data_IF_025118568344
#
_entry.id   IF_025118568344
#
_cell.length_a   1.000
_cell.length_b   1.000
_cell.length_c   1.000
_cell.angle_alpha   90.00
_cell.angle_beta   90.00
_cell.angle_gamma   90.00
#
_symmetry.space_group_name_H-M   'P 1'
#
loop_
_entity.id
_entity.type
_entity.pdbx_description
1 polymer ?
#
# COMPACT_ATOMS: atom_id res chain seq x y z
N UNK A 1 -8.57 -14.27 -4.02
CA UNK A 1 -8.20 -13.19 -2.69
C UNK A 1 -8.35 -11.86 -3.33
N UNK A 2 -9.49 -10.91 -4.10
CA UNK A 2 -9.80 -9.72 -4.33
C UNK A 2 -10.02 -8.74 -3.57
N UNK A 3 -10.29 -9.41 -2.30
CA UNK A 3 -11.52 -8.79 -1.84
C UNK A 3 -11.18 -7.63 -0.60
N UNK A 4 -9.61 -8.01 0.16
CA UNK A 4 -9.44 -7.20 1.35
C UNK A 4 -9.05 -5.93 1.69
N UNK A 5 -8.45 -5.31 0.45
CA UNK A 5 -8.10 -3.85 0.08
C UNK A 5 -8.88 -3.04 -0.20
N UNK A 6 -10.10 -3.65 -1.08
CA UNK A 6 -11.54 -2.57 -1.11
C UNK A 6 -12.17 -2.40 0.16
N UNK A 7 -12.18 -3.35 0.97
CA UNK A 7 -12.83 -2.60 2.88
C UNK A 7 -11.77 -1.75 3.37
N UNK A 8 -10.35 -1.83 3.16
CA UNK A 8 -10.12 -0.56 3.48
C UNK A 8 -10.28 1.05 2.92
N UNK A 9 -11.03 1.46 1.43
CA UNK A 9 -11.52 2.28 1.18
C UNK A 9 -12.46 2.54 1.56
N UNK A 10 -13.24 0.83 1.56
CA UNK A 10 -14.96 1.30 1.65
C UNK A 10 -15.63 1.38 2.90
N UNK A 11 -15.01 0.97 4.09
CA UNK A 11 -14.94 1.41 5.60
C UNK A 11 -14.51 2.60 6.41
N UNK A 12 -13.95 2.81 5.74
CA UNK A 12 -12.91 4.07 5.93
C UNK A 12 -13.28 5.41 6.13
N UNK A 13 -14.17 6.14 7.52
CA UNK A 13 -14.62 7.08 7.48
C UNK A 13 -14.14 8.11 6.72
N UNK A 14 -12.86 8.58 6.53
CA UNK A 14 -12.09 9.81 6.56
C UNK A 14 -12.04 9.59 4.74
N UNK A 15 -12.06 8.22 4.28
CA UNK A 15 -12.02 8.23 2.82
C UNK A 15 -13.55 8.35 2.65
N UNK A 16 -14.43 8.09 3.09
CA UNK A 16 -16.10 7.97 2.80
C UNK A 16 -16.41 10.21 2.80
N UNK A 17 -15.35 10.33 3.74
CA UNK A 17 -15.94 11.65 4.09
C UNK A 17 -15.42 12.96 2.70
N UNK A 18 -14.58 12.45 1.90
CA UNK A 18 -14.34 13.22 1.08
C UNK A 18 -15.40 12.97 -0.55
N UNK A 19 -15.20 14.17 -1.07
CA UNK A 19 -15.58 14.37 -2.58
C UNK A 19 -15.70 13.45 -3.15
N UNK A 20 -16.54 12.36 -4.30
CA UNK A 20 -16.25 11.65 -5.11
C UNK A 20 -15.09 11.53 -6.26
N UNK A 21 -14.69 13.05 -6.38
CA UNK A 21 -13.79 13.20 -7.38
C UNK A 21 -12.37 12.93 -6.37
N UNK A 22 -12.02 13.28 -5.24
CA UNK A 22 -11.19 13.07 -4.67
C UNK A 22 -11.25 11.94 -4.07
N UNK A 23 -12.03 10.88 -4.01
CA UNK A 23 -11.95 9.24 -3.95
C UNK A 23 -11.56 8.26 -4.95
N UNK A 24 -12.28 9.03 -5.59
CA UNK A 24 -11.57 8.39 -7.23
C UNK A 24 -10.08 8.55 -7.34
N UNK A 25 -9.48 10.07 -7.03
CA UNK A 25 -8.51 9.98 -7.75
C UNK A 25 -7.50 9.68 -6.78
N UNK A 26 -8.04 9.32 -5.05
CA UNK A 26 -6.85 8.96 -4.26
C UNK A 26 -7.04 7.33 -4.53
N UNK A 27 -7.77 6.63 -5.03
CA UNK A 27 -8.18 5.07 -4.93
C UNK A 27 -7.20 5.05 -5.85
N UNK A 28 -7.07 5.97 -7.68
CA UNK A 28 -6.83 5.52 -9.11
C UNK A 28 -4.98 6.17 -8.27
N UNK A 29 -4.50 6.56 -7.42
CA UNK A 29 -3.08 7.19 -7.07
C UNK A 29 -2.64 5.96 -5.81
N UNK A 30 -3.37 5.50 -5.29
CA UNK A 30 -2.78 4.92 -3.68
C UNK A 30 -3.10 3.74 -3.84
N UNK A 31 -3.99 2.93 -4.55
CA UNK A 31 -4.58 1.49 -5.11
C UNK A 31 -3.51 0.38 -5.19
N UNK A 32 -2.47 1.10 -5.89
CA UNK A 32 -1.39 0.06 -6.26
C UNK A 32 -0.50 -0.18 -5.02
N UNK A 33 -0.09 0.93 -3.92
CA UNK A 33 0.75 0.55 -3.05
C UNK A 33 0.06 -0.20 -2.03
N UNK A 34 -1.20 0.13 -1.72
CA UNK A 34 -2.13 -0.10 -0.68
C UNK A 34 -2.03 -1.63 -0.84
N UNK A 35 -2.61 -1.90 -2.48
CA UNK A 35 -2.24 -3.23 -2.18
C UNK A 35 -1.36 -4.04 -2.81
N UNK A 36 -0.73 -3.45 -3.00
CA UNK A 36 0.92 -4.11 -2.84
C UNK A 36 1.34 -4.59 -1.16
N UNK A 37 1.18 -3.52 -0.39
CA UNK A 37 1.56 -3.79 0.85
C UNK A 37 0.51 -4.25 2.03
N UNK A 38 -0.98 -4.97 1.38
CA UNK A 38 -2.02 -5.24 1.80
C UNK A 38 -1.65 -6.59 1.79
N UNK A 39 -1.17 -7.06 0.32
CA UNK A 39 -0.54 -8.51 -0.19
C UNK A 39 0.66 -9.02 0.96
N UNK A 40 1.42 -7.97 0.63
CA UNK A 40 2.43 -8.64 1.63
C UNK A 40 2.44 -8.77 2.38
N UNK A 41 1.25 -7.84 3.20
CA UNK A 41 1.03 -8.65 4.95
C UNK A 41 0.30 -9.88 5.17
N UNK A 42 -0.69 -10.19 4.07
CA UNK A 42 -1.67 -11.29 3.87
C UNK A 42 -0.48 -12.27 3.13
N UNK A 43 0.46 -12.52 2.41
CA UNK A 43 1.24 -13.36 2.33
C UNK A 43 2.09 -13.77 3.11
N UNK A 44 2.74 -12.57 4.09
CA UNK A 44 3.36 -13.19 5.19
C UNK A 44 2.20 -13.58 6.74
N UNK A 45 1.19 -13.79 6.42
CA UNK A 45 0.26 -14.22 7.27
C UNK A 45 0.33 -15.69 7.32
N UNK A 46 0.12 -16.03 6.16
CA UNK A 46 0.16 -17.56 5.33
C UNK A 46 1.14 -18.08 5.13
N UNK A 47 2.12 -17.24 5.19
CA UNK A 47 3.54 -17.91 5.11
C UNK A 47 3.64 -18.71 3.50
N UNK A 48 3.08 -17.68 3.12
CA UNK A 48 3.08 -18.07 1.44
C UNK A 48 4.10 -18.67 0.48
N UNK A 49 5.17 -17.11 1.00
CA UNK A 49 6.32 -16.99 0.17
C UNK A 49 7.25 -18.63 1.03
N UNK A 50 7.19 -19.13 1.14
CA UNK A 50 7.41 -20.06 2.29
C UNK A 50 7.04 -21.63 1.06
N UNK A 51 6.17 -21.60 0.42
CA UNK A 51 5.73 -23.00 -0.34
C UNK A 51 6.73 -22.37 -1.62
N UNK A 52 6.63 -23.42 -2.18
CA UNK A 52 8.40 -23.38 -3.67
C UNK A 52 7.35 -22.85 -4.35
N UNK A 53 6.12 -24.14 -4.81
CA UNK A 53 5.31 -23.53 -6.18
C UNK A 53 4.28 -22.26 -6.07
N UNK A 54 4.32 -21.81 -5.30
CA UNK A 54 3.94 -20.18 -4.75
C UNK A 54 4.96 -19.48 -5.49
N UNK A 55 5.85 -19.13 -4.60
CA UNK A 55 7.00 -18.67 -4.82
C UNK A 55 7.01 -18.78 -6.37
N UNK A 56 7.98 -20.13 -6.97
CA UNK A 56 7.74 -20.07 -8.54
C UNK A 56 6.76 -19.62 -9.37
N UNK A 57 5.48 -19.57 -8.94
CA UNK A 57 4.18 -18.75 -9.41
C UNK A 57 4.50 -17.10 -9.27
N UNK A 58 4.61 -16.80 -8.47
CA UNK A 58 5.07 -15.34 -8.29
C UNK A 58 5.95 -15.16 -9.60
N UNK A 59 7.16 -15.36 -9.36
CA UNK A 59 8.04 -15.03 -10.60
C UNK A 59 7.85 -15.40 -11.77
N UNK A 60 7.01 -15.75 -12.17
CA UNK A 60 6.37 -15.92 -13.64
C UNK A 60 4.91 -14.86 -13.75
N UNK A 61 4.79 -14.34 -12.54
CA UNK A 61 3.52 -13.66 -12.63
C UNK A 61 4.62 -11.99 -12.47
N UNK A 62 5.03 -11.71 -11.83
CA UNK A 62 5.84 -10.25 -11.20
C UNK A 62 7.04 -9.76 -11.46
N UNK A 63 7.79 -11.19 -12.51
CA UNK A 63 9.21 -11.18 -12.62
C UNK A 63 9.90 -11.60 -11.44
N UNK A 64 11.40 -12.62 -11.63
CA UNK A 64 11.92 -12.47 -10.20
C UNK A 64 12.23 -11.80 -9.94
N UNK A 65 13.18 -10.75 -9.92
CA UNK A 65 13.32 -9.49 -9.24
C UNK A 65 12.49 -8.92 -8.37
N UNK A 66 11.52 -8.45 -8.94
CA UNK A 66 10.17 -8.06 -7.91
C UNK A 66 9.96 -8.83 -7.23
N UNK A 67 9.77 -10.65 -6.94
CA UNK A 67 9.65 -11.52 -6.42
C UNK A 67 10.53 -11.62 -5.21
N UNK A 68 12.19 -11.20 -5.40
CA UNK A 68 12.83 -11.36 -4.24
C UNK A 68 12.49 -10.29 -4.00
N UNK A 69 12.26 -8.98 -4.10
CA UNK A 69 12.30 -8.16 -3.26
C UNK A 69 11.39 -7.75 -2.11
N UNK A 70 9.96 -8.93 -2.96
CA UNK A 70 8.65 -8.77 -2.02
C UNK A 70 9.29 -9.51 -1.21
N UNK A 71 9.80 -10.69 -1.60
CA UNK A 71 10.50 -11.83 -0.17
C UNK A 71 10.69 -10.98 1.18
N UNK A 72 11.95 -10.26 0.60
CA UNK A 72 12.96 -9.76 1.45
C UNK A 72 12.11 -8.49 2.44
N UNK A 73 10.49 -7.96 1.93
CA UNK A 73 9.83 -6.99 2.22
C UNK A 73 9.00 -8.07 3.85
N UNK A 74 8.20 -8.95 2.80
CA UNK A 74 7.86 -9.97 3.85
C UNK A 74 8.66 -10.20 5.00
N UNK A 75 9.94 -10.62 5.06
CA UNK A 75 10.65 -10.86 6.15
C UNK A 75 11.39 -9.34 6.94
N UNK A 76 11.35 -8.03 5.96
CA UNK A 76 11.45 -7.40 7.77
C UNK A 76 10.16 -6.27 7.62
N UNK A 77 8.93 -6.64 7.49
CA UNK A 77 7.72 -6.24 7.60
C UNK A 77 7.54 -6.18 9.24
N UNK A 78 6.95 -5.30 9.72
CA UNK A 78 6.76 -5.40 11.39
C UNK A 78 5.74 -6.46 11.91
N UNK A 79 5.92 -7.25 12.76
CA UNK A 79 4.91 -8.31 13.41
C UNK A 79 3.28 -7.62 13.86
N UNK A 80 3.69 -6.38 14.30
CA UNK A 80 2.25 -6.10 14.60
C UNK A 80 1.59 -5.81 14.54
N UNK A 81 0.21 -6.06 13.92
CA UNK A 81 -1.19 -5.68 13.12
C UNK A 81 -1.54 -4.62 13.16
N UNK A 82 -1.36 -3.84 14.76
CA UNK A 82 -1.52 -2.63 14.40
C UNK A 82 -1.24 -1.80 14.31
N UNK A 83 0.27 -1.53 14.05
CA UNK A 83 0.97 -0.87 13.55
C UNK A 83 0.67 -1.44 11.85
N UNK A 84 0.83 -2.21 11.06
CA UNK A 84 0.68 -2.56 9.66
C UNK A 84 -0.53 -1.76 9.48
N UNK A 85 -2.18 -1.77 10.34
CA UNK A 85 -3.09 -1.50 9.99
C UNK A 85 -3.00 0.05 9.58
N UNK A 86 -2.40 1.08 10.90
CA UNK A 86 -1.58 2.46 10.38
C UNK A 86 -1.11 2.62 9.39
N UNK A 87 -0.06 1.57 9.22
CA UNK A 87 0.83 1.66 7.73
C UNK A 87 -0.24 2.04 6.29
N UNK A 88 -0.73 1.00 6.26
CA UNK A 88 -2.02 0.75 5.38
C UNK A 88 -2.61 2.13 5.07
N UNK A 89 -3.14 2.89 6.39
CA UNK A 89 -3.75 3.89 6.50
C UNK A 89 -3.01 4.92 6.04
N UNK A 90 -1.65 5.36 6.34
CA UNK A 90 -0.80 6.38 6.14
C UNK A 90 -0.75 5.94 4.33
N UNK A 91 -0.91 4.88 3.89
CA UNK A 91 0.10 4.93 2.36
C UNK A 91 -1.67 5.00 1.92
N UNK A 92 -2.41 4.77 1.81
CA UNK A 92 -3.91 5.10 1.42
C UNK A 92 -4.46 6.52 1.46
N UNK A 93 -3.73 7.67 2.13
CA UNK A 93 -3.54 8.59 2.10
C UNK A 93 -2.42 9.27 1.50
N UNK A 94 -1.48 8.40 1.24
CA UNK A 94 -0.33 9.44 0.62
C UNK A 94 -0.26 10.24 -0.54
N UNK A 95 0.45 10.76 -0.61
CA UNK A 95 0.93 11.27 -1.95
C UNK A 95 2.04 10.75 -2.66
N UNK A 96 2.63 9.37 -2.82
CA UNK A 96 3.63 8.56 -3.22
C UNK A 96 3.58 8.60 -4.37
N UNK A 97 2.38 8.21 -4.93
CA UNK A 97 1.98 8.16 -6.31
C UNK A 97 2.82 9.62 -7.10
N UNK A 98 3.65 10.52 -6.82
CA UNK A 98 4.69 11.39 -7.42
C UNK A 98 5.74 11.12 -7.54
N UNK A 99 6.42 9.67 -6.97
CA UNK A 99 7.57 9.21 -7.06
C UNK A 99 7.71 8.08 -8.46
N UNK A 100 6.18 7.64 -9.36
CA UNK A 100 6.53 7.12 -10.28
C UNK A 100 6.02 7.46 -11.76
N UNK A 101 6.85 8.31 -12.28
CA UNK A 101 6.27 8.76 -13.21
C UNK A 101 5.63 8.20 -14.32
N UNK A 102 4.51 8.13 -14.12
CA UNK A 102 3.47 7.65 -15.56
C UNK A 102 3.19 8.82 -16.21
N UNK A 103 3.85 8.67 -17.64
CA UNK A 103 4.02 9.99 -19.00
C UNK A 103 2.66 10.42 -18.76
N UNK A 104 1.50 9.97 -18.42
CA UNK A 104 0.07 10.32 -18.91
C UNK A 104 -1.03 10.59 -17.68
N UNK A 105 -0.64 10.74 -16.60
CA UNK A 105 -1.35 11.40 -15.46
C UNK A 105 -1.50 12.81 -14.85
N UNK A 106 -2.47 13.94 -15.42
CA UNK A 106 -2.46 14.99 -14.80
C UNK A 106 -2.19 15.18 -13.53
N UNK A 107 -1.51 15.82 -12.96
CA UNK A 107 -1.33 15.84 -11.55
C UNK A 107 -1.89 16.77 -11.00
N UNK A 108 -3.25 16.22 -10.40
CA UNK A 108 -4.47 17.31 -9.55
C UNK A 108 -3.98 17.40 -8.37
N UNK A 109 -2.95 19.10 -8.51
CA UNK A 109 -1.89 18.85 -6.84
C UNK A 109 -3.03 19.86 -6.37
N UNK A 110 -4.40 20.33 -6.38
CA UNK A 110 -5.83 20.47 -5.41
C UNK A 110 -5.55 19.30 -4.40
N UNK A 111 -5.93 17.96 -4.46
CA UNK A 111 -6.29 17.05 -3.63
C UNK A 111 -5.06 17.13 -2.41
N UNK A 112 -3.70 17.42 -2.75
CA UNK A 112 -2.65 17.22 -1.54
C UNK A 112 -3.03 18.39 -0.58
N UNK A 113 -3.61 18.92 -0.26
CA UNK A 113 -4.61 19.75 0.50
C UNK A 113 -5.25 19.38 1.54
N UNK A 114 -6.21 18.60 0.97
CA UNK A 114 -7.01 17.47 1.63
C UNK A 114 -6.28 16.68 2.07
N UNK A 115 -5.55 15.53 1.78
CA UNK A 115 -5.07 14.78 1.57
C UNK A 115 -4.18 14.43 2.66
N UNK A 116 -3.25 15.76 2.65
CA UNK A 116 -1.96 15.40 3.98
C UNK A 116 -2.67 15.31 5.50
N UNK A 117 -3.63 16.14 5.48
CA UNK A 117 -4.13 16.34 7.14
C UNK A 117 -4.52 14.87 7.75
N UNK A 118 -4.52 14.13 6.61
CA UNK A 118 -4.90 12.40 7.03
C UNK A 118 -4.09 11.73 6.99
N UNK A 119 -3.28 11.47 6.36
CA UNK A 119 -2.02 11.40 6.46
C UNK A 119 -0.92 11.58 7.37
N UNK A 120 -1.11 12.98 7.83
CA UNK A 120 -0.17 13.37 9.20
C UNK A 120 -0.90 12.90 10.37
N UNK A 121 -2.25 12.82 10.47
CA UNK A 121 -3.33 12.27 11.78
C UNK A 121 -2.70 11.15 11.67
N UNK A 122 -2.46 10.01 10.52
CA UNK A 122 -2.67 8.63 10.96
C UNK A 122 -0.63 8.20 11.18
N UNK A 123 -0.08 9.32 10.21
CA UNK A 123 1.75 9.47 10.79
C UNK A 123 1.85 9.40 12.35
N UNK A 124 1.01 10.82 12.97
CA UNK A 124 1.20 10.53 14.29
C UNK A 124 0.20 9.77 15.40
N UNK A 125 -0.29 9.23 14.77
CA UNK A 125 -1.24 8.23 15.41
C UNK A 125 -0.09 6.89 15.60
N UNK A 126 0.28 6.62 14.48
CA UNK A 126 1.49 5.55 14.26
C UNK A 126 2.71 6.10 15.15
N UNK A 127 3.00 7.11 15.17
CA UNK A 127 4.46 7.48 16.09
C UNK A 127 4.33 7.49 17.27
N UNK A 128 2.56 8.01 18.56
CA UNK A 128 2.29 8.29 19.62
C UNK A 128 1.80 6.48 20.40
N UNK A 129 1.16 5.49 19.13
CA UNK A 129 0.98 4.03 19.25
C UNK A 129 2.46 3.30 19.90
N UNK A 130 3.84 3.78 18.95
CA UNK A 130 4.84 2.76 18.94
C UNK A 130 5.63 3.37 19.76
N UNK A 131 5.84 5.06 20.23
CA UNK A 131 6.20 5.29 21.14
C UNK A 131 5.80 5.06 22.99
N UNK A 132 3.94 4.67 22.45
CA UNK A 132 3.58 3.91 24.06
C UNK A 132 3.70 2.48 24.24
N UNK A 133 3.95 1.91 23.01
CA UNK A 133 3.99 0.02 22.88
C UNK A 133 5.50 -0.15 23.46
N UNK A 134 6.18 0.68 23.02
CA UNK A 134 8.15 0.05 22.84
C UNK A 134 9.03 0.93 22.81
N UNK A 135 8.17 2.26 23.54
CA UNK A 135 9.72 3.19 24.13
C UNK A 135 10.02 3.94 23.05
N UNK A 136 11.19 4.65 23.52
CA UNK A 136 11.37 5.68 22.13
C UNK A 136 12.64 4.86 21.41
N UNK A 137 13.10 4.23 21.63
CA UNK A 137 14.49 3.33 21.18
C UNK A 137 13.74 2.81 19.80
N UNK A 138 12.71 1.89 20.45
CA UNK A 138 12.25 0.66 19.58
C UNK A 138 11.15 1.24 18.86
N UNK A 139 10.56 2.63 18.63
CA UNK A 139 10.02 3.54 18.23
C UNK A 139 10.57 3.71 17.07
N UNK A 140 11.85 4.53 17.30
CA UNK A 140 12.79 5.14 16.11
C UNK A 140 12.86 3.81 15.45
N UNK A 141 13.61 2.58 15.69
CA UNK A 141 14.31 1.29 14.73
C UNK A 141 12.86 1.29 13.88
N UNK A 142 11.31 0.99 14.66
CA UNK A 142 10.69 0.71 13.96
C UNK A 142 9.90 1.19 12.88
N UNK A 143 9.70 2.61 12.98
CA UNK A 143 9.16 3.77 12.05
C UNK A 143 10.56 4.19 11.09
N UNK A 144 11.69 3.85 11.03
CA UNK A 144 12.34 4.12 10.39
C UNK A 144 12.72 2.64 8.96
N UNK A 145 12.72 1.77 9.76
CA UNK A 145 12.24 0.23 8.93
C UNK A 145 11.26 0.35 7.88
N UNK A 146 10.11 0.58 9.00
CA UNK A 146 8.90 0.97 7.71
C UNK A 146 9.74 2.04 7.07
N UNK A 147 9.70 3.02 7.17
CA UNK A 147 10.28 4.09 5.39
C UNK A 147 10.95 3.23 4.80
N UNK A 148 11.92 2.20 5.20
CA UNK A 148 13.23 1.27 4.51
C UNK A 148 11.89 0.38 3.88
N UNK A 149 10.94 -0.27 4.25
CA UNK A 149 10.03 -0.80 4.00
C UNK A 149 9.34 -0.14 2.77
N UNK A 150 9.00 0.90 2.78
CA UNK A 150 8.18 1.62 2.14
C UNK A 150 8.92 1.92 0.47
N UNK A 151 10.03 3.06 0.38
CA UNK A 151 10.79 2.76 -0.60
C UNK A 151 11.29 1.39 -1.12
N UNK A 152 11.35 0.19 -0.48
CA UNK A 152 11.47 -0.82 -1.39
C UNK A 152 10.29 -1.35 -2.12
N UNK A 153 9.10 -1.07 -1.28
CA UNK A 153 8.04 -1.47 -1.81
C UNK A 153 7.89 -0.66 -3.13
N UNK A 154 8.68 0.78 -3.44
CA UNK A 154 8.66 1.68 -4.71
C UNK A 154 9.16 0.89 -5.50
N UNK A 155 10.33 0.07 -5.38
CA UNK A 155 10.95 -0.50 -6.02
C UNK A 155 10.48 -1.73 -6.78
N UNK A 156 9.77 -2.75 -6.03
CA UNK A 156 9.39 -3.70 -6.68
C UNK A 156 8.19 -3.02 -7.77
N UNK A 157 7.61 -2.41 -7.11
CA UNK A 157 6.03 -1.56 -8.18
C UNK A 157 6.63 -1.23 -9.29
N UNK A 158 7.94 -0.23 -9.54
CA UNK A 158 8.33 -0.12 -10.80
C UNK A 158 8.93 -1.48 -11.61
N UNK A 159 9.72 -2.57 -11.01
CA UNK A 159 9.96 -3.34 -11.57
C UNK A 159 9.11 -4.39 -12.01
N UNK A 160 7.97 -3.99 -11.43
CA UNK A 160 6.45 -5.12 -11.20
C UNK A 160 5.61 -4.36 -12.85
N UNK A 161 5.78 -2.82 -12.75
CA UNK A 161 5.58 -2.61 -14.06
C UNK A 161 5.46 -2.80 -15.57
N UNK A 162 6.73 -3.17 -15.61
CA UNK A 162 6.99 -4.56 -16.62
C UNK A 162 6.08 -5.01 -17.33
N UNK A 163 5.79 -6.23 -16.54
CA UNK A 163 4.39 -7.16 -16.38
C UNK A 163 2.81 -6.63 -16.71
N UNK A 164 2.72 -6.98 -17.72
CA UNK A 164 0.99 -6.52 -18.50
C UNK A 164 0.36 -7.28 -17.46
N UNK A 165 0.36 -8.50 -16.54
CA UNK A 165 -0.47 -9.24 -15.94
C UNK A 165 -0.31 -8.62 -14.39
N UNK A 166 0.14 -7.62 -14.19
CA UNK A 166 0.64 -7.16 -12.80
C UNK A 166 -0.74 -5.98 -13.31
N UNK A 167 -0.39 -5.04 -14.26
CA UNK A 167 -0.94 -4.02 -14.49
C UNK A 167 -2.69 -4.29 -14.70
N UNK A 168 -2.87 -5.16 -15.37
CA UNK A 168 -3.91 -5.90 -15.69
C UNK A 168 -4.88 -6.29 -14.24
N UNK A 169 -4.15 -6.28 -13.39
CA UNK A 169 -4.74 -6.54 -11.55
C UNK A 169 -4.77 -5.18 -11.25
N UNK A 170 -4.17 -4.02 -11.30
CA UNK A 170 -4.32 -3.12 -10.61
C UNK A 170 -5.28 -2.71 -11.55
N UNK A 171 -5.51 -2.44 -12.55
CA UNK A 171 -6.52 -2.03 -13.14
C UNK A 171 -8.06 -2.51 -13.05
N UNK A 172 -8.17 -4.02 -13.06
CA UNK A 172 -9.23 -4.70 -12.82
C UNK A 172 -9.21 -4.14 -11.13
N UNK A 173 -8.45 -3.90 -9.99
CA UNK A 173 -9.30 -3.73 -9.05
C UNK A 173 -9.44 -2.26 -8.66
N UNK A 174 -9.22 -1.32 -9.50
CA UNK A 174 -9.25 0.23 -9.87
C UNK A 174 -10.77 0.03 -10.21
N UNK A 175 -11.26 -0.66 -11.23
CA UNK A 175 -12.40 -0.74 -12.50
C UNK A 175 -13.75 -0.96 -11.09
N UNK A 176 -13.77 -2.10 -10.31
CA UNK A 176 -14.19 -2.98 -9.65
C UNK A 176 -14.39 -2.18 -8.15
N UNK A 177 -13.67 -1.25 -7.98
CA UNK A 177 -13.45 -0.07 -6.95
C UNK A 177 -14.45 0.75 -7.01
N UNK A 178 -14.62 1.43 -7.98
CA UNK A 178 -15.30 2.71 -8.89
C UNK A 178 -16.44 2.15 -9.10
N UNK A 179 -16.89 1.36 -9.59
CA UNK A 179 -18.06 0.74 -9.73
C UNK A 179 -18.84 0.66 -8.80
N UNK A 180 -18.51 0.13 -7.23
CA UNK A 180 -19.28 0.17 -5.59
C UNK A 180 -19.00 1.30 -5.63
N UNK A 181 -18.40 2.40 -5.42
CA UNK A 181 -18.38 3.68 -5.27
C UNK A 181 -19.35 4.45 -5.93
N UNK A 182 -20.18 4.15 -7.02
CA UNK A 182 -21.20 4.87 -7.79
C UNK A 182 -22.37 4.34 -7.67
N UNK A 183 -22.71 3.42 -6.57
CA UNK A 183 -23.85 2.95 -5.84
C UNK A 183 -24.09 3.44 -4.37
#
# INVERSE_FOLDING_TARGET
MMGNVQIAFEKNRDFLSLSRHDRITLLRTTVEYTSTIGSIFTLRQYKLFNYPSFYESAEIIFQPSATVFIKRVIDQLDPDNTFIKLILAIVAFSTINYIVYRKNIEIDLTNNKVMLPFQDMYTELAWRYLLYKYGHYEAVKRFSNLTRCLFAVTGAIVEAHESQKFTDIIDSIIEQTEQKLSY
#
